data_IF_630379627582
#
_entry.id   IF_630379627582
#
_cell.length_a   1.000
_cell.length_b   1.000
_cell.length_c   1.000
_cell.angle_alpha   90.00
_cell.angle_beta   90.00
_cell.angle_gamma   90.00
#
_symmetry.space_group_name_H-M   'P 1'
#
loop_
_entity.id
_entity.type
_entity.pdbx_description
1 polymer ?
#
# COMPACT_ATOMS: atom_id res chain seq x y z
N UNK A 1 -1.48 -36.55 -1.19
CA UNK A 1 -0.50 -36.15 0.10
C UNK A 1 -0.50 -34.95 0.22
N UNK A 2 -0.86 -34.73 1.39
CA UNK A 2 -1.08 -33.31 1.75
C UNK A 2 0.47 -32.18 1.96
N UNK A 3 -0.15 -31.15 1.42
CA UNK A 3 1.24 -29.84 0.78
C UNK A 3 1.77 -29.71 2.21
N UNK A 4 2.63 -29.80 2.39
CA UNK A 4 3.49 -29.47 3.59
C UNK A 4 4.12 -28.05 3.49
N UNK A 5 4.53 -27.16 4.31
CA UNK A 5 5.64 -26.06 4.13
C UNK A 5 5.87 -25.50 5.66
N UNK A 6 7.14 -24.96 5.26
CA UNK A 6 7.72 -24.49 6.57
C UNK A 6 7.13 -23.45 7.11
N UNK A 7 6.72 -22.12 6.26
CA UNK A 7 5.95 -20.83 6.53
C UNK A 7 4.57 -21.46 5.33
N UNK A 8 3.61 -20.39 5.41
CA UNK A 8 2.53 -20.07 4.94
C UNK A 8 2.53 -18.30 4.85
N UNK A 9 2.44 -18.08 4.02
CA UNK A 9 2.10 -16.24 4.03
C UNK A 9 1.03 -15.92 3.43
N UNK A 10 0.07 -15.55 3.73
CA UNK A 10 -1.43 -14.94 3.03
C UNK A 10 -1.07 -13.24 2.42
N UNK A 11 -1.69 -13.08 1.33
CA UNK A 11 -1.26 -12.04 0.36
C UNK A 11 -0.06 -12.01 -0.01
N UNK A 12 -0.11 -11.57 -1.48
CA UNK A 12 1.45 -11.32 -1.94
C UNK A 12 1.36 -9.52 -2.23
N UNK A 13 1.44 -9.26 -1.09
CA UNK A 13 0.83 -7.54 -0.95
C UNK A 13 2.81 -7.01 -0.61
N UNK A 14 2.92 -5.59 -0.73
CA UNK A 14 4.52 -5.11 -0.77
C UNK A 14 5.04 -5.71 0.55
N UNK A 15 4.51 -5.31 1.90
CA UNK A 15 5.51 -5.99 2.84
C UNK A 15 5.75 -7.31 2.75
N UNK A 16 4.69 -8.24 2.56
CA UNK A 16 4.99 -9.81 2.25
C UNK A 16 6.35 -9.72 1.33
N UNK A 17 6.40 -9.26 0.53
CA UNK A 17 7.41 -9.73 -0.63
C UNK A 17 8.68 -9.06 -0.44
N UNK A 18 8.74 -8.21 0.62
CA UNK A 18 9.65 -7.34 0.58
C UNK A 18 10.30 -8.24 2.29
N UNK A 19 9.33 -8.90 2.92
CA UNK A 19 9.51 -9.71 3.62
C UNK A 19 10.59 -10.73 3.45
N UNK A 20 10.02 -11.58 2.56
CA UNK A 20 10.12 -12.49 1.18
C UNK A 20 11.85 -12.55 1.03
N UNK A 21 12.23 -11.50 0.19
CA UNK A 21 12.82 -10.82 -0.69
C UNK A 21 14.19 -11.24 0.18
N UNK A 22 13.71 -10.26 1.54
CA UNK A 22 14.92 -10.22 2.48
C UNK A 22 15.26 -11.88 2.97
N UNK A 23 14.13 -12.85 3.31
CA UNK A 23 14.53 -14.09 3.67
C UNK A 23 15.29 -14.87 3.13
N UNK A 24 14.74 -14.82 1.55
CA UNK A 24 15.52 -15.42 0.86
C UNK A 24 17.11 -15.28 0.29
N UNK A 25 17.33 -13.96 0.48
CA UNK A 25 18.67 -13.37 0.45
C UNK A 25 19.33 -13.90 1.68
N UNK A 26 19.14 -14.23 2.63
CA UNK A 26 19.62 -14.65 3.52
C UNK A 26 19.85 -15.94 3.42
N UNK A 27 20.25 -17.34 2.03
CA UNK A 27 19.95 -18.40 1.93
C UNK A 27 18.94 -19.39 2.61
N UNK A 28 17.72 -19.00 3.33
CA UNK A 28 17.01 -19.71 3.52
C UNK A 28 16.41 -20.76 3.59
N UNK A 29 16.81 -21.94 4.18
CA UNK A 29 16.15 -23.33 2.72
C UNK A 29 14.49 -23.57 3.33
N UNK A 30 14.02 -23.06 3.67
CA UNK A 30 12.40 -22.46 4.26
C UNK A 30 11.88 -23.05 2.91
N UNK A 31 10.87 -24.07 2.89
CA UNK A 31 9.94 -24.10 2.19
C UNK A 31 8.69 -23.09 2.13
N UNK A 32 7.94 -22.74 1.52
CA UNK A 32 7.28 -21.20 1.83
C UNK A 32 6.28 -21.11 0.67
N UNK A 33 4.91 -21.05 1.17
CA UNK A 33 3.65 -20.97 -0.01
C UNK A 33 3.00 -19.63 0.58
N UNK A 34 3.05 -18.63 -0.61
CA UNK A 34 2.21 -17.88 -0.75
C UNK A 34 0.97 -18.05 -1.12
N UNK A 35 -0.29 -17.24 -0.12
CA UNK A 35 -1.68 -17.66 -0.97
C UNK A 35 -2.41 -16.10 -1.50
N UNK A 36 -2.36 -15.82 -2.81
CA UNK A 36 -2.92 -14.45 -3.01
C UNK A 36 -4.42 -14.48 -3.43
N UNK A 37 -5.19 -13.63 -3.06
CA UNK A 37 -6.43 -14.32 -3.62
C UNK A 37 -6.70 -13.86 -4.81
N UNK A 38 -6.03 -12.81 -5.39
CA UNK A 38 -6.31 -12.15 -6.65
C UNK A 38 -5.54 -12.91 -7.86
N UNK A 39 -5.62 -13.08 -8.64
CA UNK A 39 -5.29 -13.87 -10.13
C UNK A 39 -3.84 -13.61 -10.58
N UNK A 40 -3.56 -12.47 -10.01
CA UNK A 40 -2.10 -12.03 -10.17
C UNK A 40 -1.92 -10.97 -9.54
N UNK A 41 -0.27 -10.64 -9.61
CA UNK A 41 0.27 -9.34 -8.98
C UNK A 41 0.38 -7.74 -9.22
N UNK A 42 -0.60 -7.91 -10.17
CA UNK A 42 -0.93 -6.46 -11.00
C UNK A 42 -1.50 -5.59 -9.51
N UNK A 43 -0.98 -4.82 -9.78
CA UNK A 43 -1.20 -3.27 -8.57
C UNK A 43 -1.33 -1.78 -9.47
N UNK A 44 -2.41 -1.39 -9.29
CA UNK A 44 -2.25 0.23 -9.49
C UNK A 44 -2.05 1.09 -8.73
N UNK A 45 -1.70 0.41 -7.11
CA UNK A 45 -1.29 1.19 -6.38
C UNK A 45 -0.18 1.83 -6.58
N UNK A 46 0.11 3.28 -5.68
CA UNK A 46 1.47 3.98 -5.67
C UNK A 46 1.95 3.35 -4.54
N UNK A 47 3.16 3.39 -4.58
CA UNK A 47 3.47 2.78 -2.59
C UNK A 47 4.92 4.28 -2.42
N UNK A 48 4.14 4.82 -1.82
CA UNK A 48 5.26 6.39 -1.46
C UNK A 48 5.89 5.73 0.27
N UNK A 49 6.74 6.28 0.18
CA UNK A 49 7.71 6.25 1.99
C UNK A 49 8.90 7.59 1.79
N UNK A 50 8.75 7.49 2.82
CA UNK A 50 10.14 8.78 3.33
C UNK A 50 10.99 7.85 3.55
N UNK A 51 12.59 8.69 2.95
CA UNK A 51 13.50 8.09 3.05
C UNK A 51 14.50 9.49 3.76
N UNK A 52 15.62 8.64 4.23
CA UNK A 52 16.46 9.50 4.89
C UNK A 52 17.04 9.42 6.04
N UNK A 53 18.12 9.70 6.68
CA UNK A 53 18.95 9.50 7.95
C UNK A 53 18.38 8.70 8.68
N UNK A 54 18.67 7.50 8.93
CA UNK A 54 18.30 6.52 10.13
C UNK A 54 16.36 5.74 9.54
N UNK A 55 16.22 6.09 8.42
CA UNK A 55 15.43 5.49 7.61
C UNK A 55 15.76 4.37 6.44
N UNK A 56 14.87 3.25 6.32
CA UNK A 56 15.14 2.83 5.30
C UNK A 56 15.27 3.30 3.77
N UNK A 57 15.88 2.62 3.00
CA UNK A 57 16.50 2.96 1.42
C UNK A 57 16.08 1.72 0.93
N UNK A 58 14.68 1.94 0.72
CA UNK A 58 14.14 0.67 -0.47
C UNK A 58 14.51 0.53 -1.43
N UNK A 59 15.01 2.35 -2.20
CA UNK A 59 16.02 1.46 -3.72
C UNK A 59 17.58 0.58 -3.35
N UNK A 60 17.63 1.21 -2.01
CA UNK A 60 19.70 0.48 -2.06
C UNK A 60 18.87 -1.27 -1.75
N UNK A 61 18.02 -1.35 -0.32
CA UNK A 61 17.03 -2.38 -0.06
C UNK A 61 17.03 -3.57 -1.15
N UNK A 62 16.52 -3.08 -1.71
CA UNK A 62 15.50 -4.24 -2.37
C UNK A 62 15.82 -3.85 -3.75
N UNK A 63 16.86 -3.22 -4.44
CA UNK A 63 17.55 -2.67 -5.75
C UNK A 63 15.94 -2.41 -6.57
N UNK A 64 15.20 -1.86 -6.12
CA UNK A 64 14.15 -1.02 -6.65
C UNK A 64 14.54 0.62 -7.20
N UNK A 65 13.74 1.02 -8.24
CA UNK A 65 13.66 1.98 -8.98
C UNK A 65 12.47 2.89 -8.34
N UNK A 66 12.63 4.52 -7.64
CA UNK A 66 12.28 5.05 -7.45
C UNK A 66 11.04 5.57 -9.20
N UNK A 67 10.06 5.73 -8.52
CA UNK A 67 9.33 6.56 -10.12
C UNK A 67 9.36 8.51 -9.78
N UNK A 68 9.85 8.51 -8.57
CA UNK A 68 9.83 9.92 -8.44
C UNK A 68 10.72 10.50 -6.79
N UNK A 69 11.00 11.07 -6.82
CA UNK A 69 11.63 11.44 -5.13
C UNK A 69 11.34 12.98 -5.11
N UNK A 70 10.51 13.51 -4.18
CA UNK A 70 10.62 14.88 -3.62
C UNK A 70 11.78 15.37 -2.65
N UNK A 71 12.12 17.01 -2.70
CA UNK A 71 13.05 17.74 -1.39
C UNK A 71 11.78 18.04 -0.92
N UNK A 72 10.70 18.39 -1.42
CA UNK A 72 10.08 19.93 -0.90
C UNK A 72 8.63 18.97 -0.84
N UNK A 73 8.26 19.33 -0.01
CA UNK A 73 6.80 18.85 0.57
C UNK A 73 5.72 20.57 0.97
N UNK A 74 4.34 20.47 0.84
CA UNK A 74 3.58 21.59 0.60
C UNK A 74 2.32 20.89 1.85
N UNK A 75 1.73 21.69 2.50
CA UNK A 75 0.88 21.23 3.31
C UNK A 75 0.22 22.59 3.09
N UNK A 76 -1.26 22.83 3.35
CA UNK A 76 -2.14 24.21 2.82
C UNK A 76 -3.62 24.02 3.30
N UNK A 77 -3.94 25.12 3.69
CA UNK A 77 -5.37 24.86 3.73
C UNK A 77 -5.79 26.42 3.02
N UNK A 78 -7.02 27.20 3.03
CA UNK A 78 -7.50 28.35 2.69
C UNK A 78 -6.95 29.56 3.11
N UNK A 79 -6.59 29.46 4.60
CA UNK A 79 -5.23 30.75 5.04
C UNK A 79 -4.25 30.42 5.15
N UNK A 80 -3.48 28.99 5.33
CA UNK A 80 -2.37 28.83 5.42
C UNK A 80 -1.32 28.13 4.89
N UNK A 81 -0.05 28.42 4.08
CA UNK A 81 0.60 27.89 3.11
C UNK A 81 1.90 27.42 3.72
N UNK A 82 2.30 26.16 4.16
CA UNK A 82 3.37 25.77 4.58
C UNK A 82 4.72 25.02 3.53
N UNK A 83 5.46 25.52 3.25
CA UNK A 83 6.35 24.51 2.17
C UNK A 83 7.30 24.74 2.96
N UNK A 84 7.75 23.47 2.70
CA UNK A 84 9.10 22.49 3.32
C UNK A 84 10.36 22.38 2.69
N UNK A 85 11.61 22.50 2.92
CA UNK A 85 12.40 21.90 1.63
C UNK A 85 12.62 20.71 3.45
N UNK A 86 12.66 19.38 2.74
CA UNK A 86 12.85 18.28 3.59
C UNK A 86 14.32 17.70 3.80
N UNK A 87 14.95 18.49 3.35
CA UNK A 87 16.36 18.01 2.89
C UNK A 87 16.85 17.74 4.28
N UNK A 88 17.93 16.81 4.73
CA UNK A 88 18.80 15.33 3.76
C UNK A 88 17.30 13.82 3.82
N UNK A 89 16.11 14.50 3.96
CA UNK A 89 14.74 13.75 3.75
C UNK A 89 14.54 13.80 2.55
N UNK A 90 13.54 12.75 2.29
CA UNK A 90 12.81 12.52 0.95
C UNK A 90 11.58 11.78 0.73
N UNK A 91 11.08 12.22 0.00
CA UNK A 91 9.50 11.95 -0.16
C UNK A 91 9.83 11.05 -1.41
N UNK A 92 9.39 9.52 -1.74
CA UNK A 92 9.97 8.73 -2.80
C UNK A 92 8.11 8.02 -3.28
N UNK A 93 8.39 7.95 -4.54
CA UNK A 93 6.92 7.33 -4.80
C UNK A 93 7.41 6.33 -5.48
N UNK A 94 7.16 4.99 -5.32
CA UNK A 94 7.13 3.55 -6.26
C UNK A 94 6.31 3.29 -7.46
N UNK A 95 5.90 3.05 -8.34
CA UNK A 95 5.28 2.32 -8.76
C UNK A 95 5.10 0.52 -8.56
N UNK A 96 3.78 0.82 -8.58
CA UNK A 96 3.20 -0.29 -7.34
C UNK A 96 3.39 -1.87 -8.55
N UNK A 97 3.09 -1.62 -9.83
CA UNK A 97 3.29 -3.17 -10.18
C UNK A 97 4.62 -3.17 -10.26
N UNK A 98 5.46 -2.29 -10.77
CA UNK A 98 6.82 -2.48 -11.29
C UNK A 98 7.29 -3.07 -10.24
N UNK A 99 6.91 -2.45 -8.80
CA UNK A 99 7.96 -3.08 -7.46
C UNK A 99 7.85 -4.10 -7.42
N UNK A 100 6.05 -4.76 -7.28
CA UNK A 100 5.86 -5.91 -6.92
C UNK A 100 6.57 -6.98 -7.96
N UNK A 101 6.28 -6.76 -9.43
CA UNK A 101 6.95 -7.64 -10.61
C UNK A 101 8.03 -7.99 -9.66
N UNK A 102 8.90 -7.00 -9.82
CA UNK A 102 10.64 -6.74 -9.55
C UNK A 102 10.67 -7.95 -8.14
N UNK A 103 9.76 -7.33 -7.09
CA UNK A 103 10.41 -7.90 -5.65
C UNK A 103 10.19 -9.62 -5.70
N UNK A 104 8.90 -10.02 -6.46
CA UNK A 104 8.43 -11.58 -6.79
C UNK A 104 9.24 -12.08 -7.23
N UNK A 105 9.79 -11.31 -8.83
CA UNK A 105 11.26 -11.88 -9.39
C UNK A 105 12.44 -12.48 -8.71
N UNK A 106 12.59 -11.41 -7.33
CA UNK A 106 13.57 -11.89 -6.37
C UNK A 106 13.81 -13.52 -5.49
N UNK A 107 12.49 -13.88 -5.72
CA UNK A 107 12.36 -14.78 -4.83
C UNK A 107 13.04 -16.14 -5.77
N UNK A 108 13.20 -16.94 -4.72
CA UNK A 108 13.71 -18.42 -5.70
C UNK A 108 12.92 -19.26 -5.11
N UNK A 109 13.27 -20.53 -6.05
CA UNK A 109 12.17 -22.01 -6.33
C UNK A 109 11.74 -22.22 -4.93
N UNK A 110 12.23 -22.10 -3.92
CA UNK A 110 11.53 -22.64 -2.84
C UNK A 110 10.39 -21.78 -2.31
N UNK A 111 9.96 -20.45 -3.06
CA UNK A 111 8.92 -19.58 -2.51
C UNK A 111 7.86 -19.93 -3.79
N UNK A 112 6.51 -20.42 -3.22
CA UNK A 112 5.67 -20.49 -4.21
C UNK A 112 4.73 -19.92 -3.95
N UNK A 113 4.34 -18.79 -5.11
CA UNK A 113 3.26 -17.93 -5.07
C UNK A 113 2.24 -18.85 -5.79
N UNK A 114 0.84 -19.24 -5.44
CA UNK A 114 -0.34 -19.54 -5.68
C UNK A 114 -1.69 -17.94 -5.64
N UNK A 115 -2.06 -17.72 -7.01
CA UNK A 115 -3.09 -16.71 -7.27
C UNK A 115 -4.22 -17.33 -7.39
N UNK A 116 -5.10 -16.36 -7.16
CA UNK A 116 -6.76 -16.62 -6.82
C UNK A 116 -7.11 -17.93 -6.13
N UNK A 117 -6.03 -17.52 -4.70
CA UNK A 117 -6.30 -18.69 -3.69
C UNK A 117 -6.85 -17.69 -2.65
N UNK A 118 -7.90 -17.39 -2.37
CA UNK A 118 -8.78 -17.11 -1.01
C UNK A 118 -8.59 -18.04 -0.26
N UNK A 119 -8.43 -17.44 1.12
CA UNK A 119 -8.16 -18.02 2.17
C UNK A 119 -9.57 -17.69 2.89
N UNK A 120 -10.14 -19.12 3.44
CA UNK A 120 -11.38 -18.94 3.73
C UNK A 120 -11.42 -18.98 5.52
N UNK A 121 -10.52 -19.85 5.88
CA UNK A 121 -10.11 -20.34 7.28
C UNK A 121 -9.26 -20.90 7.80
N UNK A 122 -8.97 -20.96 9.01
CA UNK A 122 -7.10 -20.65 9.43
C UNK A 122 -7.90 -21.59 10.80
N UNK A 123 -7.05 -23.20 11.17
CA UNK A 123 -7.50 -23.69 12.23
C UNK A 123 -5.96 -23.89 12.77
N UNK A 124 -5.81 -24.10 14.25
CA UNK A 124 -4.47 -24.52 14.44
C UNK A 124 -4.74 -26.11 14.72
N UNK A 125 -3.86 -27.27 14.02
CA UNK A 125 -3.84 -28.38 14.58
C UNK A 125 -2.54 -29.36 15.33
N UNK A 126 -2.38 -29.17 16.53
CA UNK A 126 -1.89 -29.84 17.41
C UNK A 126 -0.53 -28.43 17.01
N UNK A 127 0.56 -29.03 16.36
CA UNK A 127 1.49 -28.01 16.41
C UNK A 127 2.01 -27.77 14.55
N UNK A 128 0.76 -28.05 14.08
CA UNK A 128 0.54 -27.32 12.62
C UNK A 128 -0.36 -26.68 12.33
N UNK A 129 -0.37 -25.82 11.48
CA UNK A 129 -1.85 -24.47 10.66
C UNK A 129 -2.19 -25.34 9.86
N UNK A 130 -3.65 -25.21 9.93
CA UNK A 130 -4.20 -25.84 8.16
C UNK A 130 -4.72 -23.87 8.08
N UNK A 131 -4.10 -24.14 6.75
CA UNK A 131 -4.84 -23.20 5.95
C UNK A 131 -5.96 -23.46 4.91
N UNK A 132 -7.04 -22.87 4.69
CA UNK A 132 -7.92 -23.40 4.06
C UNK A 132 -8.12 -22.25 3.15
N UNK A 133 -8.37 -22.56 1.34
CA UNK A 133 -8.70 -21.69 0.74
C UNK A 133 -9.42 -22.14 -0.33
N UNK A 134 -9.68 -21.76 -1.29
CA UNK A 134 -10.39 -21.86 -2.43
C UNK A 134 -9.78 -23.57 -3.55
N UNK A 135 -8.29 -22.98 -3.01
CA UNK A 135 -7.77 -23.96 -3.79
C UNK A 135 -7.47 -25.32 -3.46
N UNK A 136 -7.62 -25.52 -2.00
CA UNK A 136 -7.54 -26.97 -0.73
C UNK A 136 -7.19 -26.20 0.41
N UNK A 137 -7.07 -27.31 1.36
CA UNK A 137 -6.01 -27.64 2.30
C UNK A 137 -4.42 -27.35 2.36
N UNK A 138 -4.25 -26.42 3.10
CA UNK A 138 -2.11 -26.75 3.09
C UNK A 138 -1.96 -26.32 4.48
N UNK A 139 -0.63 -26.94 4.77
CA UNK A 139 -0.75 -27.35 5.94
C UNK A 139 0.88 -26.25 6.25
N UNK A 140 1.05 -26.05 7.65
CA UNK A 140 2.60 -25.48 7.47
C UNK A 140 2.89 -25.62 9.41
N UNK A 141 3.97 -25.10 9.73
CA UNK A 141 4.70 -24.97 11.29
C UNK A 141 4.32 -23.54 11.41
N UNK A 142 4.28 -22.36 10.70
CA UNK A 142 4.22 -20.78 10.69
C UNK A 142 3.39 -20.00 9.67
N UNK A 143 2.77 -19.32 10.03
CA UNK A 143 1.62 -18.71 9.05
C UNK A 143 2.00 -16.94 9.31
N UNK A 144 2.39 -16.23 8.21
CA UNK A 144 2.20 -14.79 8.21
C UNK A 144 0.71 -14.47 7.65
N UNK A 145 -0.13 -13.52 8.22
CA UNK A 145 -1.28 -12.83 7.87
C UNK A 145 -1.05 -11.86 7.51
N UNK A 146 -0.54 -11.38 6.48
CA UNK A 146 -0.72 -9.71 5.64
C UNK A 146 -1.77 -9.16 5.43
N UNK A 147 -3.19 -9.71 5.60
CA UNK A 147 -4.45 -9.16 5.76
C UNK A 147 -4.63 -7.85 6.34
N UNK A 148 -5.15 -6.84 6.00
CA UNK A 148 -5.56 -5.82 6.90
C UNK A 148 -7.10 -6.51 7.26
N UNK A 149 -6.65 -7.32 8.24
CA UNK A 149 -7.69 -7.89 9.53
C UNK A 149 -7.28 -7.11 10.79
N UNK A 150 -8.87 -5.73 11.28
CA UNK A 150 -8.79 -5.34 12.14
C UNK A 150 -10.30 -5.56 12.80
N UNK A 151 -10.08 -6.77 13.84
CA UNK A 151 -11.51 -7.10 14.54
C UNK A 151 -11.76 -5.60 15.92
N UNK A 152 -13.29 -5.88 16.00
CA UNK A 152 -13.69 -4.60 16.38
C UNK A 152 -13.19 -5.17 17.86
N UNK A 153 -13.27 -5.97 18.81
CA UNK A 153 -12.37 -6.01 20.03
C UNK A 153 -10.85 -6.17 19.98
N UNK A 154 -10.11 -5.69 18.75
CA UNK A 154 -8.59 -5.28 18.94
C UNK A 154 -8.68 -4.30 18.57
N UNK A 155 -9.27 -3.04 18.83
CA UNK A 155 -9.57 -1.77 18.44
C UNK A 155 -9.66 -0.78 19.89
N UNK A 156 -8.15 -0.24 20.50
CA UNK A 156 -7.74 0.09 21.70
C UNK A 156 -8.06 1.30 21.57
N UNK A 157 -8.53 2.21 20.64
CA UNK A 157 -8.75 3.70 20.40
C UNK A 157 -9.61 4.07 19.26
N UNK A 158 -10.28 5.40 19.25
CA UNK A 158 -11.27 5.88 17.78
C UNK A 158 -10.74 5.28 16.33
N UNK A 159 -11.43 4.78 16.29
CA UNK A 159 -10.86 4.06 14.91
C UNK A 159 -11.39 5.01 14.22
N UNK A 160 -10.55 5.34 12.93
CA UNK A 160 -10.74 5.97 11.93
C UNK A 160 -10.44 5.41 10.95
N UNK A 161 -10.47 5.76 9.32
CA UNK A 161 -10.90 4.85 7.81
C UNK A 161 -10.16 6.28 7.14
N UNK A 162 -8.73 5.94 6.40
CA UNK A 162 -8.26 6.81 5.58
C UNK A 162 -8.94 6.11 3.90
N UNK A 163 -9.79 6.64 3.32
CA UNK A 163 -10.23 6.53 2.25
C UNK A 163 -9.88 7.46 1.35
N UNK A 164 -8.97 7.10 -0.09
CA UNK A 164 -9.07 7.91 -1.21
C UNK A 164 -9.24 7.32 -2.35
N UNK A 165 -9.43 8.00 -3.59
CA UNK A 165 -9.63 8.00 -4.87
C UNK A 165 -8.39 8.47 -5.45
N UNK A 166 -7.51 8.14 -6.17
CA UNK A 166 -6.86 8.86 -7.05
C UNK A 166 -7.08 7.99 -8.59
N UNK A 167 -6.51 9.71 -9.74
CA UNK A 167 -6.04 9.31 -10.87
C UNK A 167 -4.42 10.00 -10.82
N UNK A 168 -4.39 8.95 -11.84
CA UNK A 168 -2.77 9.36 -12.55
C UNK A 168 -3.18 10.43 -13.37
N UNK A 169 -2.89 11.75 -14.04
CA UNK A 169 -3.58 12.57 -14.99
C UNK A 169 -2.82 12.88 -15.61
N UNK A 170 -2.40 12.89 -17.40
CA UNK A 170 -1.76 14.40 -18.16
C UNK A 170 -2.82 15.55 -18.67
N UNK A 171 -2.02 16.72 -18.19
CA UNK A 171 -2.67 18.01 -18.59
C UNK A 171 -1.71 18.78 -20.20
N UNK A 172 -2.70 18.83 -20.82
CA UNK A 172 -2.05 19.59 -22.17
C UNK A 172 -0.80 20.75 -21.80
N UNK A 173 -0.82 21.39 -21.25
CA UNK A 173 -0.26 22.17 -20.57
C UNK A 173 0.97 22.23 -19.50
N UNK A 174 1.69 22.88 -18.95
CA UNK A 174 2.55 23.19 -17.58
C UNK A 174 1.82 23.39 -17.04
N UNK A 175 1.48 22.60 -15.56
CA UNK A 175 0.62 23.11 -15.05
C UNK A 175 1.04 23.09 -13.63
N UNK A 176 1.75 21.64 -13.40
CA UNK A 176 2.53 21.37 -12.16
C UNK A 176 4.02 21.26 -11.73
N UNK A 177 4.07 21.62 -10.67
CA UNK A 177 5.35 21.77 -10.02
C UNK A 177 6.30 20.83 -9.31
N UNK A 178 6.81 20.15 -10.48
CA UNK A 178 7.30 18.93 -10.11
C UNK A 178 8.33 18.39 -9.10
N UNK A 179 8.60 19.63 -8.94
CA UNK A 179 9.76 19.82 -7.32
C UNK A 179 9.31 19.67 -6.12
N UNK A 180 7.66 19.65 -5.72
CA UNK A 180 7.24 19.93 -4.63
C UNK A 180 5.90 18.51 -4.73
N UNK A 181 5.96 18.07 -3.91
CA UNK A 181 4.53 17.10 -3.67
C UNK A 181 3.76 17.58 -2.61
N UNK A 182 2.73 17.81 -3.13
CA UNK A 182 1.26 18.00 -1.79
C UNK A 182 1.08 16.85 -1.45
N UNK A 183 1.21 17.48 0.42
CA UNK A 183 0.85 16.00 1.37
C UNK A 183 -0.36 15.88 1.81
N UNK A 184 -0.76 17.66 1.93
CA UNK A 184 -1.97 18.01 2.06
C UNK A 184 -2.61 19.12 1.96
N UNK A 185 -3.87 19.63 0.69
CA UNK A 185 -4.19 20.93 0.59
C UNK A 185 -5.59 20.28 0.99
N UNK A 186 -5.72 20.54 2.24
CA UNK A 186 -7.33 20.83 2.93
C UNK A 186 -8.07 21.24 2.43
N UNK A 187 -9.64 20.59 2.50
CA UNK A 187 -10.74 21.46 1.66
C UNK A 187 -11.21 22.51 2.91
N UNK A 188 -12.27 22.98 2.26
CA UNK A 188 -13.06 23.97 3.07
C UNK A 188 -14.26 23.44 4.54
N UNK A 189 -14.28 21.90 4.29
CA UNK A 189 -15.15 21.26 4.94
C UNK A 189 -15.00 20.97 6.72
N UNK A 190 -16.14 21.47 7.00
CA UNK A 190 -15.89 21.69 8.26
C UNK A 190 -15.98 20.26 9.65
N UNK A 191 -16.79 19.12 8.99
CA UNK A 191 -17.29 18.24 9.85
C UNK A 191 -16.28 17.32 9.66
N UNK A 192 -15.42 16.97 8.27
CA UNK A 192 -14.78 15.88 7.96
C UNK A 192 -13.24 16.16 7.65
N UNK A 193 -12.20 15.62 7.86
CA UNK A 193 -10.81 15.35 7.27
C UNK A 193 -10.80 15.42 5.95
N UNK A 194 -10.69 15.98 5.16
CA UNK A 194 -10.43 16.25 3.73
C UNK A 194 -9.42 16.47 2.98
N UNK A 195 -8.70 16.27 2.09
CA UNK A 195 -8.04 16.95 1.56
C UNK A 195 -7.42 16.14 0.18
N UNK A 196 -6.95 16.89 -0.74
CA UNK A 196 -6.12 16.49 -1.90
C UNK A 196 -4.36 16.43 -1.58
N UNK A 197 -4.10 15.00 -2.19
CA UNK A 197 -2.73 14.91 -2.30
C UNK A 197 -2.38 15.11 -3.25
N UNK A 198 -1.17 15.53 -3.64
CA UNK A 198 -0.59 15.24 -5.48
C UNK A 198 0.52 15.71 -5.29
N UNK A 199 0.99 14.57 -6.45
CA UNK A 199 2.63 13.95 -6.47
C UNK A 199 2.31 14.48 -7.78
N UNK A 200 3.14 15.03 -7.98
CA UNK A 200 4.00 15.69 -9.41
C UNK A 200 4.78 15.00 -10.02
N UNK A 201 4.63 14.31 -11.30
CA UNK A 201 5.75 13.25 -11.57
C UNK A 201 6.75 14.12 -12.98
N UNK A 202 5.77 14.70 -13.63
CA UNK A 202 6.32 16.08 -14.50
C UNK A 202 6.01 17.32 -14.80
N UNK A 203 5.81 18.35 -15.84
CA UNK A 203 5.42 19.37 -15.25
C UNK A 203 3.95 19.19 -16.00
N UNK A 204 3.62 18.00 -16.50
CA UNK A 204 1.93 18.02 -17.11
C UNK A 204 1.49 16.80 -16.07
N UNK A 205 1.92 16.01 -15.46
CA UNK A 205 1.71 14.51 -14.81
C UNK A 205 1.57 14.87 -13.71
N UNK A 206 0.45 13.90 -13.13
CA UNK A 206 0.62 13.84 -11.59
C UNK A 206 -0.46 12.58 -11.31
N UNK A 207 0.13 12.14 -10.07
CA UNK A 207 -1.17 11.38 -9.06
C UNK A 207 -1.92 12.57 -8.54
N UNK A 208 -3.14 12.57 -8.78
CA UNK A 208 -3.97 13.52 -7.77
C UNK A 208 -5.30 12.55 -6.83
N UNK A 209 -5.34 12.67 -5.55
CA UNK A 209 -6.08 12.17 -4.99
C UNK A 209 -6.75 12.72 -4.40
N UNK A 210 -8.08 12.47 -4.04
CA UNK A 210 -8.90 13.01 -3.00
C UNK A 210 -9.14 12.23 -1.61
N UNK A 211 -8.66 12.58 -0.66
CA UNK A 211 -8.18 12.12 0.37
C UNK A 211 -9.94 12.25 2.22
N UNK A 212 -10.30 11.15 2.61
CA UNK A 212 -10.90 11.35 3.73
C UNK A 212 -10.96 10.28 4.86
N UNK A 213 -10.57 11.19 5.95
CA UNK A 213 -10.96 10.51 7.09
C UNK A 213 -12.15 10.46 8.04
N UNK A 214 -12.83 9.40 7.62
CA UNK A 214 -13.88 8.99 8.72
C UNK A 214 -13.96 7.67 9.31
N UNK A 215 -15.15 8.03 10.16
CA UNK A 215 -15.09 6.08 10.89
C UNK A 215 -16.44 5.40 10.06
N UNK A 216 -16.82 5.66 8.72
CA UNK A 216 -17.59 5.12 7.58
C UNK A 216 -17.61 6.11 6.42
N UNK A 217 -16.28 5.71 5.79
CA UNK A 217 -16.19 6.65 4.33
C UNK A 217 -17.40 6.29 3.21
N UNK A 218 -18.07 7.05 2.79
CA UNK A 218 -18.63 6.41 1.48
C UNK A 218 -18.27 6.82 0.01
N UNK A 219 -17.52 5.51 -0.39
CA UNK A 219 -16.49 5.93 -1.61
C UNK A 219 -17.57 6.02 -2.33
N UNK A 220 -18.84 6.34 -2.94
CA UNK A 220 -19.44 7.05 -3.81
C UNK A 220 -19.34 8.76 -3.97
N UNK A 221 -19.86 8.70 -2.57
CA UNK A 221 -19.46 10.28 -2.48
C UNK A 221 -17.79 10.73 -2.84
N UNK A 222 -17.10 10.08 -2.48
CA UNK A 222 -15.81 10.48 -2.26
C UNK A 222 -15.52 10.36 -4.01
N UNK A 223 -15.87 9.88 -4.79
CA UNK A 223 -15.95 9.32 -6.12
C UNK A 223 -16.37 10.45 -6.74
N UNK A 224 -17.88 11.28 -6.18
CA UNK A 224 -17.86 12.48 -6.84
C UNK A 224 -17.53 13.41 -6.53
N UNK A 225 -17.07 13.65 -5.24
CA UNK A 225 -15.87 14.77 -4.77
C UNK A 225 -14.61 14.60 -5.35
N UNK A 226 -14.27 13.68 -5.84
CA UNK A 226 -12.91 13.61 -6.62
C UNK A 226 -13.32 14.02 -8.14
N UNK A 227 -14.27 13.54 -8.84
CA UNK A 227 -14.27 13.86 -10.18
C UNK A 227 -14.47 15.58 -10.25
N UNK A 228 -15.42 16.43 -9.05
CA UNK A 228 -15.54 18.01 -8.86
C UNK A 228 -13.90 18.35 -8.74
N UNK A 229 -13.25 17.83 -7.97
CA UNK A 229 -11.80 18.16 -7.73
C UNK A 229 -11.01 18.22 -8.99
N UNK A 230 -11.24 17.33 -10.06
CA UNK A 230 -10.29 16.70 -11.33
C UNK A 230 -10.88 18.27 -11.95
N UNK A 231 -11.95 18.58 -12.11
CA UNK A 231 -12.06 19.53 -13.19
C UNK A 231 -10.74 21.36 -13.67
N UNK A 232 -10.54 21.29 -12.10
CA UNK A 232 -9.55 22.44 -11.84
C UNK A 232 -8.45 22.29 -12.84
N UNK A 233 -7.93 21.05 -13.26
CA UNK A 233 -7.25 20.72 -14.15
C UNK A 233 -7.25 20.78 -15.91
N UNK A 234 -8.78 21.34 -15.79
CA UNK A 234 -9.16 21.41 -17.00
C UNK A 234 -8.95 20.05 -18.08
N UNK A 235 -8.85 19.97 -19.40
CA UNK A 235 -8.54 18.94 -20.05
C UNK A 235 -7.48 18.12 -19.81
N UNK A 236 -7.79 16.78 -19.46
CA UNK A 236 -6.51 15.79 -19.10
C UNK A 236 -7.31 14.49 -19.90
N UNK A 237 -6.05 13.87 -20.00
CA UNK A 237 -6.20 12.25 -19.86
C UNK A 237 -6.06 11.65 -18.55
N UNK A 238 -6.52 10.65 -17.90
CA UNK A 238 -6.06 9.66 -16.86
C UNK A 238 -5.51 8.31 -17.19
N UNK A 239 -4.34 8.34 -16.74
CA UNK A 239 -3.37 7.25 -17.34
C UNK A 239 -3.78 5.85 -16.38
N UNK A 240 -3.82 6.12 -15.21
CA UNK A 240 -4.21 5.33 -13.98
C UNK A 240 -5.03 5.70 -12.86
N UNK A 241 -5.42 4.54 -11.96
CA UNK A 241 -6.63 4.85 -11.18
C UNK A 241 -6.17 4.01 -10.15
N UNK A 242 -6.41 4.41 -8.84
CA UNK A 242 -6.43 3.73 -8.05
C UNK A 242 -7.56 4.48 -6.47
N UNK A 243 -8.02 3.61 -5.72
CA UNK A 243 -8.65 3.47 -4.67
C UNK A 243 -8.56 2.45 -3.21
N UNK A 244 -8.65 2.87 -2.05
CA UNK A 244 -8.34 2.40 -1.29
C UNK A 244 -9.11 2.78 0.18
N UNK A 245 -9.11 2.13 0.84
CA UNK A 245 -9.77 2.07 2.50
C UNK A 245 -8.19 1.56 3.35
N UNK A 246 -8.06 2.79 4.07
CA UNK A 246 -6.59 1.90 5.27
C UNK A 246 -7.48 2.46 5.91
N UNK A 247 -7.27 1.11 6.98
CA UNK A 247 -7.79 1.51 8.84
C UNK A 247 -6.72 2.01 9.41
N UNK A 248 -7.19 2.94 10.36
CA UNK A 248 -6.51 3.54 10.97
C UNK A 248 -6.64 3.89 12.57
N UNK A 249 -6.15 2.56 13.09
CA UNK A 249 -6.44 2.22 14.66
C UNK A 249 -5.52 1.78 15.30
N UNK A 250 -5.06 2.04 16.55
CA UNK A 250 -4.00 1.15 17.53
C UNK A 250 -4.77 0.13 17.69
N UNK A 251 -3.91 -0.76 17.54
CA UNK A 251 -4.05 -2.68 17.49
C UNK A 251 -3.04 -2.75 18.65
N UNK A 252 -4.08 -4.03 19.32
CA UNK A 252 -3.13 -4.65 20.13
C UNK A 252 -2.76 -5.99 19.10
N UNK A 253 -1.49 -6.34 18.95
CA UNK A 253 -1.06 -7.22 18.73
C UNK A 253 -1.04 -8.84 19.44
N UNK A 254 -2.10 -9.49 18.65
CA UNK A 254 -2.49 -10.71 19.58
C UNK A 254 -0.84 -11.85 19.62
N UNK A 255 -0.62 -12.09 20.45
CA UNK A 255 0.68 -12.96 20.74
C UNK A 255 0.42 -14.55 20.54
N UNK A 256 0.04 -14.92 19.09
CA UNK A 256 0.14 -16.55 19.19
C UNK A 256 1.40 -16.11 18.35
N UNK A 257 2.42 -17.70 19.48
CA UNK A 257 3.54 -17.67 18.79
C UNK A 257 3.81 -17.94 17.11
N UNK A 258 2.82 -18.76 16.56
CA UNK A 258 3.18 -19.37 15.31
C UNK A 258 2.31 -19.04 14.25
N UNK A 259 1.53 -17.52 14.43
CA UNK A 259 0.95 -17.05 13.63
C UNK A 259 1.18 -15.01 13.66
N UNK A 260 1.73 -14.58 13.09
CA UNK A 260 2.49 -13.32 13.41
C UNK A 260 1.34 -12.43 11.86
#
# INVERSE_FOLDING_TARGET
MKAEYDIIVIGAGLSSLMFLSKMVSNKSKLSILVLEQKDSIVRNQSFCVWEGPGLINIEKEFKLKAKHRWDKVLIENNRKKIKKNIHPYHYVCHDGQSTLKKLSRQLNAKVKILYASKVTRINQIDEKIQVTSSEGNFYSKYLIDSRPKIEKNEIKSDYMQQAFIGNEIEVKSNYFNKDEATIMSFSKNKTETEFIYQLPFTKKRALVETTLFSKNPDLRKLQQKHKINLKKYGNYKVLNSERGIIPMALIEASANKRIM
#
